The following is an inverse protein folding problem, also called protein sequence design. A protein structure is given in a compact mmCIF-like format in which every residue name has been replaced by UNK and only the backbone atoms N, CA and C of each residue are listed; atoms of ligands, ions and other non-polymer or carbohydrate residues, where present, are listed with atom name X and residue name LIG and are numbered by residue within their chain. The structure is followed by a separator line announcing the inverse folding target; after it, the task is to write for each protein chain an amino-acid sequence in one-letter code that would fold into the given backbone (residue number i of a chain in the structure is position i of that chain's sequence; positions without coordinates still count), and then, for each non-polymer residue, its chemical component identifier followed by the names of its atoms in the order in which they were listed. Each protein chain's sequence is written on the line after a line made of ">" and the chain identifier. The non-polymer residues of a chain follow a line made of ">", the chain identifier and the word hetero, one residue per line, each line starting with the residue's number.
data_IF_626780387496
#
_entry.id   IF_626780387496
#
_cell.length_a   1.000
_cell.length_b   1.000
_cell.length_c   1.000
_cell.angle_alpha   90.00
_cell.angle_beta   90.00
_cell.angle_gamma   90.00
#
_symmetry.space_group_name_H-M   'P 1'
#
loop_
_entity.id
_entity.type
_entity.pdbx_description
1 polymer ?
#
# COMPACT_ATOMS: atom_id res chain seq x y z
N UNK A 1 -8.08 -0.89 -3.54
CA UNK A 1 -6.44 -0.89 -4.51
C UNK A 1 -6.39 -2.92 -4.53
N UNK A 2 -5.95 -2.95 -5.58
CA UNK A 2 -5.31 -4.22 -5.88
C UNK A 2 -3.79 -4.69 -5.62
N UNK A 3 -3.70 -5.39 -4.56
CA UNK A 3 -2.33 -5.91 -4.07
C UNK A 3 -2.33 -7.01 -4.54
N UNK A 4 -0.99 -7.57 -5.45
CA UNK A 4 -0.86 -8.83 -5.78
C UNK A 4 0.87 -9.10 -5.36
N UNK A 5 0.86 -10.73 -4.70
CA UNK A 5 2.33 -10.62 -4.06
C UNK A 5 2.48 -12.05 -5.31
N UNK A 6 3.77 -11.88 -5.84
CA UNK A 6 4.36 -12.79 -6.50
C UNK A 6 5.54 -13.07 -6.11
N UNK A 7 5.41 -14.16 -5.13
CA UNK A 7 7.19 -14.94 -4.90
C UNK A 7 7.54 -15.89 -5.53
N UNK A 8 8.50 -15.78 -5.58
CA UNK A 8 9.87 -16.21 -6.59
C UNK A 8 9.93 -17.95 -6.09
N UNK A 9 9.59 -18.89 -6.55
CA UNK A 9 9.74 -20.19 -6.26
C UNK A 9 10.91 -20.77 -5.55
N UNK A 10 12.31 -20.06 -6.01
CA UNK A 10 13.41 -20.14 -5.81
C UNK A 10 13.83 -19.55 -4.10
N UNK A 11 12.47 -18.69 -3.80
CA UNK A 11 12.98 -18.41 -2.93
C UNK A 11 13.80 -17.33 -2.39
N UNK A 12 14.59 -16.36 -3.20
CA UNK A 12 15.25 -15.59 -3.17
C UNK A 12 14.63 -14.02 -3.14
N UNK A 13 12.90 -13.87 -2.65
CA UNK A 13 13.00 -12.75 -2.77
C UNK A 13 10.54 -12.85 -3.07
N UNK A 14 10.44 -11.39 -3.17
CA UNK A 14 9.03 -11.51 -3.60
C UNK A 14 9.02 -10.40 -4.19
N UNK A 15 7.85 -9.79 -4.96
CA UNK A 15 7.25 -9.22 -5.55
C UNK A 15 6.17 -8.61 -5.47
N UNK A 16 5.67 -7.65 -5.04
CA UNK A 16 4.52 -6.77 -4.57
C UNK A 16 4.02 -5.89 -5.96
N UNK A 17 2.95 -6.08 -6.04
CA UNK A 17 2.66 -5.23 -7.52
C UNK A 17 1.22 -4.58 -7.19
N UNK A 18 1.26 -2.97 -7.08
CA UNK A 18 0.42 -2.28 -6.74
C UNK A 18 0.11 -1.34 -7.66
N UNK A 19 -1.38 -2.20 -8.35
CA UNK A 19 -1.45 -1.70 -9.82
C UNK A 19 -0.57 -2.23 -10.40
N UNK A 20 -0.17 -0.93 -11.55
CA UNK A 20 0.74 -1.43 -12.25
C UNK A 20 2.43 -0.70 -11.47
N UNK A 21 2.48 -0.69 -10.56
CA UNK A 21 4.20 -0.23 -9.35
C UNK A 21 4.18 -1.88 -9.14
N UNK A 22 5.41 -2.23 -9.74
CA UNK A 22 5.98 -3.04 -8.61
C UNK A 22 7.40 -3.08 -7.75
N UNK A 23 6.96 -3.86 -7.01
CA UNK A 23 7.99 -3.29 -5.62
C UNK A 23 8.66 -4.50 -5.55
N UNK A 24 9.96 -4.51 -5.09
CA UNK A 24 10.73 -6.07 -5.04
C UNK A 24 11.23 -6.21 -3.74
N UNK A 25 10.90 -7.44 -3.18
CA UNK A 25 11.70 -7.80 -1.77
C UNK A 25 12.34 -8.64 -2.01
N UNK A 26 13.36 -8.76 -0.50
CA UNK A 26 14.14 -9.54 -0.80
C UNK A 26 13.53 -10.83 -0.21
N UNK A 27 12.82 -10.93 0.89
CA UNK A 27 12.37 -11.84 1.47
C UNK A 27 10.07 -11.45 2.11
N UNK A 28 9.76 -12.09 2.20
CA UNK A 28 7.79 -12.03 2.06
C UNK A 28 7.90 -11.33 3.70
N UNK A 29 8.71 -11.21 4.82
CA UNK A 29 8.11 -10.45 5.79
C UNK A 29 8.49 -8.94 5.61
N UNK A 30 9.50 -7.95 4.51
CA UNK A 30 9.69 -7.37 4.76
C UNK A 30 8.28 -6.94 3.72
N UNK A 31 7.52 -7.64 2.56
CA UNK A 31 6.72 -7.49 2.16
C UNK A 31 5.64 -7.41 2.77
N UNK A 32 5.61 -8.18 3.80
CA UNK A 32 4.19 -8.13 4.70
C UNK A 32 4.46 -6.56 5.01
N UNK A 33 5.49 -6.58 5.84
CA UNK A 33 5.64 -4.84 6.84
C UNK A 33 5.22 -3.99 5.59
N UNK A 34 5.76 -4.00 4.49
CA UNK A 34 5.14 -2.88 3.45
C UNK A 34 3.87 -2.52 3.03
N UNK A 35 3.29 -3.84 2.95
CA UNK A 35 1.69 -3.75 2.85
C UNK A 35 1.00 -3.18 3.93
N UNK A 36 1.12 -3.60 5.20
CA UNK A 36 0.63 -3.36 6.46
C UNK A 36 0.76 -1.77 6.36
N UNK A 37 1.81 -0.98 6.43
CA UNK A 37 1.93 0.28 6.39
C UNK A 37 1.34 0.80 5.49
N UNK A 38 1.52 0.16 4.01
CA UNK A 38 0.59 1.00 2.71
C UNK A 38 -0.52 1.04 3.06
N UNK A 39 -1.47 0.00 3.95
CA UNK A 39 -2.89 -0.43 4.23
C UNK A 39 -3.32 1.03 5.28
N UNK A 40 -2.53 0.81 6.11
CA UNK A 40 -2.75 2.09 7.42
C UNK A 40 -2.27 3.54 6.72
N UNK A 41 -1.38 3.65 5.94
CA UNK A 41 -1.77 4.92 5.69
C UNK A 41 -2.48 5.40 4.36
N UNK A 42 -3.26 4.24 3.77
CA UNK A 42 -4.18 4.43 2.52
C UNK A 42 -5.73 4.95 3.61
N UNK A 43 -5.55 4.11 5.22
CA UNK A 43 -6.79 4.52 5.85
C UNK A 43 -6.52 5.86 6.33
N UNK A 44 -5.66 6.54 6.82
CA UNK A 44 -5.42 7.45 7.83
C UNK A 44 -4.87 8.23 6.26
N UNK A 45 -4.96 8.28 5.21
CA UNK A 45 -4.95 9.29 4.31
C UNK A 45 -6.59 9.20 3.53
N UNK A 46 -7.56 8.51 3.88
CA UNK A 46 -8.89 8.31 3.65
C UNK A 46 -9.67 9.31 4.37
N UNK A 47 -9.14 8.68 5.91
CA UNK A 47 -9.47 9.66 6.89
C UNK A 47 -9.36 11.13 6.56
N UNK A 48 -7.90 11.62 6.39
CA UNK A 48 -7.47 13.09 5.94
C UNK A 48 -8.15 13.94 4.65
N UNK A 49 -8.68 12.98 3.91
CA UNK A 49 -9.39 13.38 1.97
C UNK A 49 -10.77 13.73 2.88
N UNK A 50 -11.15 12.61 3.98
CA UNK A 50 -13.01 12.83 4.19
C UNK A 50 -12.93 14.06 5.05
N UNK A 51 -11.88 15.00 5.60
CA UNK A 51 -12.07 16.17 6.66
C UNK A 51 -11.61 17.54 5.88
N UNK A 52 -11.56 17.08 4.68
CA UNK A 52 -11.36 18.85 3.53
C UNK A 52 -12.66 18.90 3.05
N UNK A 53 -13.43 17.66 2.80
CA UNK A 53 -14.69 17.72 2.15
C UNK A 53 -15.93 18.53 2.87
N UNK A 54 -15.60 18.84 4.55
CA UNK A 54 -16.58 19.01 5.40
C UNK A 54 -16.35 20.50 6.23
N UNK A 55 -14.95 21.65 5.50
CA UNK A 55 -15.37 22.98 5.65
C UNK A 55 -15.26 23.62 4.30
N UNK A 56 -16.75 23.88 4.28
CA UNK A 56 -17.45 24.83 3.29
C UNK A 56 -17.05 26.21 4.14
N UNK A 57 -15.84 26.52 3.47
CA UNK A 57 -15.48 28.18 3.47
C UNK A 57 -16.47 28.89 3.09
N UNK A 58 -18.11 29.45 3.25
CA UNK A 58 -18.44 30.29 3.02
C UNK A 58 -18.33 31.70 3.68
N UNK A 59 -17.61 32.47 2.08
CA UNK A 59 -17.16 33.78 2.56
C UNK A 59 -18.27 34.65 2.01
#
# INVERSE_FOLDING_TARGET
>A
MKITIETNEQGSGCKVWLGETAVSFPNLEDAQTYIAQLEERIEAASHTFAQDAANPEIK
#
